data_IF_678403818828
#
_entry.id   IF_678403818828
#
_cell.length_a   1.000
_cell.length_b   1.000
_cell.length_c   1.000
_cell.angle_alpha   90.00
_cell.angle_beta   90.00
_cell.angle_gamma   90.00
#
_symmetry.space_group_name_H-M   'P 1'
#
loop_
_entity.id
_entity.type
_entity.pdbx_description
1 polymer ?
#
# COMPACT_ATOMS: atom_id res chain seq x y z
N UNK A 1 -11.82 -20.09 -24.65
CA UNK A 1 -10.92 -19.99 -26.26
C UNK A 1 -10.41 -21.23 -26.08
N UNK A 2 -10.71 -22.32 -27.45
CA UNK A 2 -10.45 -23.47 -27.18
C UNK A 2 -11.75 -24.26 -28.51
N UNK A 3 -11.45 -24.37 -29.97
CA UNK A 3 -12.25 -24.62 -31.19
C UNK A 3 -11.86 -26.19 -31.16
N UNK A 4 -12.61 -26.78 -31.07
CA UNK A 4 -12.35 -28.56 -31.68
C UNK A 4 -12.72 -28.13 -33.33
N UNK A 5 -11.68 -29.14 -34.22
CA UNK A 5 -11.51 -28.86 -35.21
C UNK A 5 -11.64 -30.62 -35.88
N UNK A 6 -12.52 -31.02 -36.04
CA UNK A 6 -12.95 -32.41 -36.61
C UNK A 6 -12.30 -32.75 -37.57
N UNK A 7 -10.90 -33.85 -37.86
CA UNK A 7 -10.46 -34.19 -38.94
C UNK A 7 -9.16 -33.42 -38.88
N UNK A 8 -8.42 -32.61 -38.00
CA UNK A 8 -7.32 -32.25 -37.78
C UNK A 8 -6.63 -32.82 -36.90
N UNK A 9 -5.16 -32.99 -37.29
CA UNK A 9 -4.65 -33.79 -35.66
C UNK A 9 -3.83 -32.83 -35.00
N UNK A 10 -4.44 -33.35 -33.44
CA UNK A 10 -4.16 -32.41 -32.42
C UNK A 10 -2.86 -32.79 -32.12
N UNK A 11 -1.81 -31.51 -32.26
CA UNK A 11 -0.09 -31.83 -31.77
C UNK A 11 -0.24 -31.56 -30.66
N UNK A 12 0.89 -31.93 -29.34
CA UNK A 12 0.75 -31.65 -28.02
C UNK A 12 2.52 -30.71 -28.17
N UNK A 13 2.17 -29.05 -28.37
CA UNK A 13 3.53 -28.31 -28.66
C UNK A 13 4.02 -28.65 -27.57
N UNK A 14 3.93 -28.26 -25.89
CA UNK A 14 4.81 -28.46 -25.30
C UNK A 14 3.80 -29.32 -24.12
N UNK A 15 4.43 -30.38 -23.03
CA UNK A 15 4.25 -30.46 -21.65
C UNK A 15 4.85 -30.06 -20.51
N UNK A 16 4.36 -29.95 -19.86
CA UNK A 16 4.75 -28.87 -18.25
C UNK A 16 4.32 -29.55 -17.36
N UNK A 17 5.27 -30.22 -16.60
CA UNK A 17 5.20 -31.02 -14.93
C UNK A 17 5.62 -30.27 -14.28
N UNK A 18 4.92 -29.89 -13.17
CA UNK A 18 5.25 -28.82 -11.88
C UNK A 18 5.37 -29.94 -10.87
N UNK A 19 6.03 -30.00 -9.87
CA UNK A 19 6.23 -30.75 -9.04
C UNK A 19 6.27 -29.88 -7.75
N UNK A 20 5.50 -30.07 -6.56
CA UNK A 20 6.09 -29.20 -5.45
C UNK A 20 5.65 -29.62 -4.12
N UNK A 21 6.89 -29.83 -3.34
CA UNK A 21 6.89 -30.27 -1.97
C UNK A 21 6.80 -29.41 -0.65
N UNK A 22 6.02 -29.12 0.21
CA UNK A 22 5.49 -28.97 1.02
C UNK A 22 6.87 -28.45 2.15
N UNK A 23 7.27 -27.20 2.14
CA UNK A 23 8.23 -26.73 2.81
C UNK A 23 7.57 -25.99 4.32
N UNK A 24 8.55 -25.87 5.66
CA UNK A 24 7.95 -25.49 6.71
C UNK A 24 8.04 -23.91 6.02
N UNK A 25 6.48 -23.45 6.35
CA UNK A 25 6.27 -22.16 5.56
C UNK A 25 5.97 -20.98 7.17
N UNK A 26 7.40 -20.08 7.29
CA UNK A 26 6.96 -19.20 8.21
C UNK A 26 5.52 -18.78 8.42
N UNK A 27 4.73 -19.01 9.40
CA UNK A 27 3.04 -18.69 9.24
C UNK A 27 3.28 -16.65 10.29
N UNK A 28 3.22 -16.07 8.93
CA UNK A 28 2.84 -14.78 9.47
C UNK A 28 1.58 -14.73 10.10
N UNK A 29 1.49 -14.09 11.84
CA UNK A 29 0.50 -13.51 12.84
C UNK A 29 0.32 -12.25 12.27
N UNK A 30 -0.93 -12.11 12.00
CA UNK A 30 -1.91 -10.57 12.08
C UNK A 30 -1.30 -9.82 13.29
N UNK A 31 -0.93 -8.46 12.80
CA UNK A 31 -0.36 -7.60 14.14
C UNK A 31 -1.87 -7.02 14.60
N UNK A 32 -2.20 -7.78 15.49
CA UNK A 32 -3.52 -7.17 16.40
C UNK A 32 -3.03 -6.00 17.35
N UNK A 33 -3.48 -4.79 17.12
CA UNK A 33 -3.04 -3.70 18.10
C UNK A 33 -1.52 -3.07 18.56
N UNK A 34 -1.89 -2.39 16.88
CA UNK A 34 -1.10 -1.03 16.70
C UNK A 34 -1.30 0.33 17.07
N UNK A 35 -2.56 0.40 17.97
CA UNK A 35 -3.30 1.42 18.19
C UNK A 35 -2.42 2.75 18.49
N UNK A 36 -2.16 3.21 17.40
CA UNK A 36 -1.48 4.36 17.07
C UNK A 36 -2.63 5.68 17.11
N UNK A 37 -3.86 5.86 18.04
CA UNK A 37 -4.95 7.17 17.55
C UNK A 37 -4.10 8.41 17.60
N UNK A 38 -3.36 8.19 16.85
CA UNK A 38 -2.29 9.53 16.16
C UNK A 38 -2.90 10.51 14.97
N UNK A 39 -3.28 11.58 15.33
CA UNK A 39 -3.57 12.99 14.43
C UNK A 39 -2.16 13.50 14.13
N UNK A 40 -2.85 13.99 12.75
CA UNK A 40 -1.35 14.93 12.08
C UNK A 40 -0.92 15.80 13.40
N UNK A 41 -1.84 16.31 14.39
CA UNK A 41 -1.38 17.17 15.45
C UNK A 41 -0.25 16.82 16.49
N UNK A 42 -0.03 15.27 16.25
CA UNK A 42 1.28 14.87 17.18
C UNK A 42 2.65 14.32 16.58
N UNK A 43 2.39 15.13 15.12
CA UNK A 43 3.63 15.13 14.44
C UNK A 43 4.65 16.32 14.89
N UNK A 44 5.96 15.73 15.26
CA UNK A 44 6.71 16.31 15.68
C UNK A 44 7.63 17.23 15.08
N UNK A 45 7.38 17.03 13.53
CA UNK A 45 8.05 17.90 12.68
C UNK A 45 7.13 18.11 11.52
N UNK A 46 7.56 19.36 10.61
CA UNK A 46 6.68 19.89 9.37
C UNK A 46 7.62 19.87 8.16
N UNK A 47 7.47 19.58 7.23
CA UNK A 47 8.27 19.66 6.12
C UNK A 47 8.03 20.62 4.91
N UNK A 48 7.87 21.71 4.44
CA UNK A 48 7.69 22.53 3.72
C UNK A 48 7.83 21.52 2.11
N UNK A 49 6.34 21.10 1.73
CA UNK A 49 6.63 20.13 0.12
C UNK A 49 5.29 20.79 -0.58
N UNK A 50 6.10 20.57 -1.79
CA UNK A 50 4.81 21.35 -2.73
C UNK A 50 4.00 20.53 -3.47
N UNK A 51 2.50 20.62 -3.23
CA UNK A 51 1.39 19.67 -3.65
C UNK A 51 0.55 19.90 -5.39
N UNK A 52 1.21 20.60 -5.91
CA UNK A 52 0.92 21.10 -7.00
C UNK A 52 -0.10 22.60 -7.25
N UNK A 53 0.40 22.90 -8.35
CA UNK A 53 -0.46 24.83 -8.83
C UNK A 53 -1.33 25.14 -7.65
N UNK A 54 -2.67 24.67 -7.52
CA UNK A 54 -3.63 24.61 -6.66
C UNK A 54 -3.14 25.09 -5.35
N UNK A 55 -2.37 24.37 -4.63
CA UNK A 55 -2.01 24.42 -3.10
C UNK A 55 -0.81 24.79 -2.89
N UNK A 56 0.25 24.59 -3.97
CA UNK A 56 1.64 25.17 -3.81
C UNK A 56 2.04 24.63 -2.66
N UNK A 57 2.83 25.44 -1.99
CA UNK A 57 4.01 25.08 -0.56
C UNK A 57 2.85 25.17 0.23
N UNK A 58 3.09 23.59 1.08
CA UNK A 58 2.46 23.49 2.23
C UNK A 58 3.21 23.28 3.04
N UNK A 59 3.19 23.49 4.84
CA UNK A 59 3.85 23.02 5.67
C UNK A 59 3.37 21.65 6.02
N UNK A 60 3.98 20.63 5.83
CA UNK A 60 3.23 19.02 5.87
C UNK A 60 3.89 18.50 6.87
N UNK A 61 3.33 18.10 7.66
CA UNK A 61 3.06 16.88 8.58
C UNK A 61 4.02 15.82 8.15
N UNK A 62 5.34 15.52 8.92
CA UNK A 62 5.89 14.39 8.94
C UNK A 62 5.96 13.64 10.44
N UNK A 63 5.70 12.43 9.54
CA UNK A 63 5.37 11.41 10.89
C UNK A 63 5.81 9.99 10.65
N UNK A 64 6.70 9.27 11.62
CA UNK A 64 7.47 8.30 11.69
C UNK A 64 6.19 6.90 11.50
N UNK A 65 6.41 5.87 10.61
CA UNK A 65 5.82 4.65 10.42
C UNK A 65 4.80 4.10 11.67
N UNK A 66 5.63 4.17 12.76
CA UNK A 66 5.06 3.70 14.15
C UNK A 66 3.57 4.92 14.26
N UNK A 67 3.72 6.11 13.52
CA UNK A 67 2.90 6.82 14.13
C UNK A 67 1.24 6.51 13.46
N UNK A 68 1.41 5.66 12.47
CA UNK A 68 0.31 5.46 11.23
C UNK A 68 -0.37 4.19 12.09
N UNK A 69 -1.45 4.69 12.46
CA UNK A 69 -2.58 3.79 13.10
C UNK A 69 -3.53 2.99 12.53
N UNK A 70 -4.53 2.44 12.26
CA UNK A 70 -5.40 1.38 12.00
C UNK A 70 -6.67 2.61 11.54
N UNK A 71 -6.41 3.71 12.18
CA UNK A 71 -7.30 4.92 11.92
C UNK A 71 -7.31 5.45 10.65
N UNK A 72 -7.85 5.65 9.55
CA UNK A 72 -7.27 6.57 8.41
C UNK A 72 -7.15 7.65 8.58
N UNK A 73 -5.80 8.28 8.61
CA UNK A 73 -5.56 10.02 8.27
C UNK A 73 -5.26 10.13 7.44
N UNK A 74 -6.04 11.75 6.83
CA UNK A 74 -5.84 12.37 5.91
C UNK A 74 -4.95 12.95 5.72
N UNK A 75 -4.37 13.06 4.05
CA UNK A 75 -3.28 13.62 3.80
C UNK A 75 -3.41 15.43 3.48
N UNK A 76 -2.56 16.14 3.15
CA UNK A 76 -1.31 15.84 3.20
C UNK A 76 -0.40 15.21 3.76
N UNK A 77 0.55 14.31 4.16
CA UNK A 77 0.93 14.13 4.73
C UNK A 77 2.56 13.52 4.53
N UNK A 78 3.56 13.49 5.44
CA UNK A 78 4.36 12.83 4.62
C UNK A 78 5.22 11.75 5.67
N UNK A 79 5.90 10.49 5.45
CA UNK A 79 5.40 9.19 6.59
C UNK A 79 7.08 8.73 6.28
N UNK A 80 7.84 9.63 7.06
CA UNK A 80 9.23 8.97 6.96
C UNK A 80 9.76 7.55 7.78
N UNK A 81 10.04 6.60 7.15
CA UNK A 81 10.61 5.13 7.40
C UNK A 81 11.92 5.47 7.29
N UNK A 82 12.73 4.15 7.86
CA UNK A 82 14.49 3.87 8.05
C UNK A 82 15.08 4.17 6.42
N UNK A 83 14.51 3.32 5.40
CA UNK A 83 15.07 3.52 3.92
C UNK A 83 13.95 4.40 3.23
N UNK A 84 12.76 4.80 3.46
CA UNK A 84 11.77 5.70 2.41
C UNK A 84 11.21 6.51 3.23
N UNK A 85 10.75 7.85 2.03
CA UNK A 85 9.44 8.45 2.50
C UNK A 85 8.65 7.91 1.55
N UNK A 86 7.28 7.86 2.61
CA UNK A 86 5.72 7.72 1.81
C UNK A 86 5.47 9.06 1.59
N UNK A 87 4.78 9.26 0.47
CA UNK A 87 4.10 10.79 0.45
C UNK A 87 2.30 10.37 0.20
N UNK A 88 1.83 11.12 0.92
CA UNK A 88 0.68 10.82 1.36
C UNK A 88 -0.11 12.03 0.19
N UNK A 89 -0.42 12.15 -0.67
CA UNK A 89 -1.33 13.44 -1.54
C UNK A 89 -2.52 13.99 -0.29
N UNK A 90 -2.93 14.72 -0.69
CA UNK A 90 -4.19 15.47 -0.62
C UNK A 90 -4.91 14.39 -1.59
N UNK A 91 -6.30 14.57 -0.56
CA UNK A 91 -7.81 13.96 -0.90
C UNK A 91 -7.77 11.88 -0.55
N UNK A 92 -6.31 11.78 -0.53
CA UNK A 92 -6.24 10.27 -0.07
C UNK A 92 -5.67 9.58 1.34
N UNK A 93 -5.96 9.12 1.99
CA UNK A 93 -5.65 8.70 3.34
C UNK A 93 -4.54 7.69 3.93
N UNK A 94 -4.32 7.27 4.71
CA UNK A 94 -2.88 6.06 5.17
C UNK A 94 -3.42 5.55 6.29
N UNK A 95 -3.54 4.42 6.47
CA UNK A 95 -3.54 3.13 7.66
C UNK A 95 -3.06 2.21 7.78
N UNK A 96 -2.54 1.77 8.75
CA UNK A 96 -1.87 0.33 8.91
C UNK A 96 -3.10 -0.89 9.05
N UNK A 97 -2.53 -1.39 8.02
CA UNK A 97 -3.66 -2.73 8.02
C UNK A 97 -2.57 -4.11 9.02
N UNK A 98 -3.57 -5.05 8.86
CA UNK A 98 -3.69 -5.86 9.82
C UNK A 98 -2.44 -7.02 9.85
N UNK A 99 -1.42 -6.83 8.61
CA UNK A 99 0.12 -7.48 8.68
C UNK A 99 1.32 -6.72 7.76
N UNK A 100 0.71 -5.28 9.14
CA UNK A 100 1.93 -4.35 8.99
C UNK A 100 2.32 -3.63 7.84
N UNK A 101 1.55 -3.72 6.66
CA UNK A 101 1.05 -3.18 5.66
C UNK A 101 0.79 -2.05 5.94
N UNK A 102 1.12 -0.80 4.74
CA UNK A 102 0.55 0.41 4.80
C UNK A 102 -0.55 -0.08 3.44
N UNK A 103 -1.93 0.64 3.87
CA UNK A 103 -2.91 0.75 3.06
C UNK A 103 -3.04 2.51 2.97
N UNK A 104 -2.82 3.07 1.44
CA UNK A 104 -3.29 4.21 0.84
C UNK A 104 -4.59 3.98 -0.17
N UNK A 105 -5.52 4.79 0.73
CA UNK A 105 -6.92 4.84 -0.23
C UNK A 105 -6.98 6.07 -1.05
N UNK A 106 -6.27 5.81 -2.58
CA UNK A 106 -6.86 7.41 -3.22
C UNK A 106 -7.98 7.24 -4.01
N UNK A 107 -8.16 8.71 -3.53
CA UNK A 107 -9.99 8.88 -4.09
C UNK A 107 -9.49 9.23 -5.79
N UNK A 108 -10.77 8.07 -6.25
CA UNK A 108 -10.51 7.63 -7.69
C UNK A 108 -11.23 9.43 -8.04
N UNK A 109 -10.71 10.27 -9.46
CA UNK A 109 -11.47 10.90 -9.97
C UNK A 109 -12.12 10.35 -10.63
N UNK A 110 -13.69 10.39 -9.95
CA UNK A 110 -15.05 9.81 -11.18
C UNK A 110 -15.25 10.99 -11.82
N UNK A 111 -14.89 10.36 -13.43
CA UNK A 111 -15.14 11.66 -14.42
C UNK A 111 -16.48 11.51 -14.83
#
# INVERSE_FOLDING_TARGET
>A
YGHRLPGYAVQAVALRLVATIPTKRITLSSITGGAGRVTTSQAKETRKAYWGKERGFVDTPVLTLEQVGQTPLAGPVLVDCYDTTIVIPPDCTIATGDWGNVLINIKSEVS
#
